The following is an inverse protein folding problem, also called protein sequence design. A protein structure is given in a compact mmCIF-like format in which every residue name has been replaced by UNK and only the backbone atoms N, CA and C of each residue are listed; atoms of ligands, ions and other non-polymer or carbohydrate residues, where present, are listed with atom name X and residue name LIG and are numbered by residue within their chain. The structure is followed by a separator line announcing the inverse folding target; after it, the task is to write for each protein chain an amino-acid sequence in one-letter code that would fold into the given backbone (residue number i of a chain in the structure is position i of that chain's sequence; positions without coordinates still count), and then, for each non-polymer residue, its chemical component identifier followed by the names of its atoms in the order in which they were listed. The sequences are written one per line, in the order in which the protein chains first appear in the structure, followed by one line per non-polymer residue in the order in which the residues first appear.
data_IF_645124304231
#
_entry.id   IF_645124304231
#
_cell.length_a   1.000
_cell.length_b   1.000
_cell.length_c   1.000
_cell.angle_alpha   90.00
_cell.angle_beta   90.00
_cell.angle_gamma   90.00
#
_symmetry.space_group_name_H-M   'P 1'
#
loop_
_entity.id
_entity.type
_entity.pdbx_description
1 polymer ?
#
# COMPACT_ATOMS: atom_id res chain seq x y z
N UNK A 1 -13.64 -13.73 4.96
CA UNK A 1 -12.65 -14.74 5.78
C UNK A 1 -11.04 -14.12 5.21
N UNK A 2 -10.02 -13.82 6.24
CA UNK A 2 -9.10 -13.00 5.67
C UNK A 2 -8.16 -14.14 4.94
N UNK A 3 -8.08 -13.65 3.63
CA UNK A 3 -6.85 -14.02 3.12
C UNK A 3 -5.75 -14.08 3.41
N UNK A 4 -4.52 -15.28 3.66
CA UNK A 4 -3.53 -15.63 3.69
C UNK A 4 -2.21 -13.95 3.10
N UNK A 5 -2.94 -13.72 2.81
CA UNK A 5 -2.31 -12.22 2.18
C UNK A 5 -2.44 -10.91 3.32
N UNK A 6 -3.92 -10.74 3.36
CA UNK A 6 -4.45 -9.49 4.53
C UNK A 6 -3.47 -9.84 5.93
N UNK A 7 -3.47 -10.99 6.27
CA UNK A 7 -2.85 -11.67 7.60
C UNK A 7 -1.23 -10.99 7.49
N UNK A 8 -0.72 -11.24 5.90
CA UNK A 8 0.70 -10.68 6.23
C UNK A 8 1.27 -9.67 6.65
N UNK A 9 0.08 -8.84 5.57
CA UNK A 9 -0.09 -7.13 5.56
C UNK A 9 -0.13 -6.75 7.58
N UNK A 10 -1.31 -7.28 7.94
CA UNK A 10 -1.14 -7.09 9.46
C UNK A 10 -0.49 -7.25 10.36
N UNK A 11 0.22 -8.53 9.92
CA UNK A 11 1.80 -8.53 10.48
C UNK A 11 2.67 -7.64 10.35
N UNK A 12 2.73 -7.55 9.52
CA UNK A 12 3.88 -6.58 9.01
C UNK A 12 3.76 -5.02 9.27
N UNK A 13 2.54 -4.69 9.14
CA UNK A 13 1.93 -2.98 9.98
C UNK A 13 2.43 -3.54 11.48
N UNK A 14 1.61 -4.48 12.42
CA UNK A 14 2.18 -4.92 13.69
C UNK A 14 3.59 -4.85 13.81
N UNK A 15 4.44 -5.19 12.98
CA UNK A 15 5.78 -5.82 13.62
C UNK A 15 6.65 -4.68 13.33
N UNK A 16 6.63 -3.53 12.09
CA UNK A 16 7.19 -2.73 11.73
C UNK A 16 6.54 -1.52 11.19
N UNK A 17 5.81 -0.89 11.20
CA UNK A 17 4.86 0.13 11.27
C UNK A 17 5.01 1.27 13.08
N UNK A 18 3.95 -0.37 13.85
CA UNK A 18 3.87 0.24 15.00
C UNK A 18 5.04 0.66 15.83
N UNK A 19 6.12 0.24 15.74
CA UNK A 19 7.60 0.99 16.61
C UNK A 19 7.84 2.20 16.18
N UNK A 20 7.08 2.46 14.80
CA UNK A 20 7.78 3.83 14.37
C UNK A 20 6.84 5.45 14.75
N UNK A 21 4.99 4.41 15.21
CA UNK A 21 4.09 5.91 15.22
C UNK A 21 4.69 6.97 16.04
N UNK A 22 5.54 6.93 17.53
CA UNK A 22 5.50 8.25 17.95
C UNK A 22 6.64 8.84 17.27
N UNK A 23 7.75 8.44 16.43
CA UNK A 23 8.76 9.05 15.21
C UNK A 23 7.59 10.04 14.68
N UNK A 24 6.73 9.12 14.21
CA UNK A 24 5.91 9.63 12.92
C UNK A 24 5.09 11.06 13.35
N UNK A 25 4.41 10.98 14.28
CA UNK A 25 3.72 11.88 15.07
C UNK A 25 4.12 13.07 15.63
N UNK A 26 5.57 12.69 16.69
CA UNK A 26 6.11 13.65 17.29
C UNK A 26 7.19 14.09 16.19
N UNK A 27 8.05 13.66 15.30
CA UNK A 27 9.17 14.23 14.83
C UNK A 27 9.00 14.08 13.55
N UNK A 28 7.93 13.82 12.98
CA UNK A 28 7.89 14.02 11.36
C UNK A 28 8.17 12.98 10.52
N UNK A 29 8.87 11.76 11.06
CA UNK A 29 9.41 10.71 10.01
C UNK A 29 8.16 10.30 9.26
N UNK A 30 8.76 10.52 8.24
CA UNK A 30 8.33 9.81 6.66
C UNK A 30 8.81 8.09 7.07
N UNK A 31 7.58 7.11 6.66
CA UNK A 31 8.20 5.71 7.20
C UNK A 31 8.45 5.35 5.88
N UNK A 32 9.57 5.38 5.12
CA UNK A 32 9.87 4.50 3.30
C UNK A 32 10.21 3.71 3.39
N UNK A 33 10.87 3.58 5.06
CA UNK A 33 11.51 1.65 4.02
C UNK A 33 10.60 0.62 4.86
N UNK A 34 9.06 0.78 5.64
CA UNK A 34 8.11 0.11 5.56
C UNK A 34 7.34 0.12 4.40
N UNK A 35 7.14 1.53 3.88
CA UNK A 35 6.22 1.83 2.49
C UNK A 35 6.94 0.73 1.52
N UNK A 36 7.97 1.06 1.28
CA UNK A 36 8.81 -0.08 0.72
C UNK A 36 8.48 -1.14 0.50
N UNK A 37 9.03 -1.88 1.80
CA UNK A 37 8.06 -3.55 2.01
C UNK A 37 6.74 -3.70 1.96
N UNK A 38 6.05 -2.85 2.60
CA UNK A 38 4.83 -2.87 2.29
C UNK A 38 4.33 -3.29 0.10
N UNK A 39 5.13 -2.66 -0.68
CA UNK A 39 5.26 -2.92 -1.69
C UNK A 39 5.61 -4.04 -2.32
N UNK A 40 6.64 -4.58 -1.75
CA UNK A 40 6.98 -5.42 -1.91
C UNK A 40 6.26 -6.82 -1.87
N UNK A 41 5.33 -6.83 -0.60
CA UNK A 41 4.16 -7.27 -0.72
C UNK A 41 3.46 -7.87 -0.81
N UNK A 42 2.79 -6.74 -1.95
CA UNK A 42 1.81 -6.39 -2.91
C UNK A 42 0.78 -5.62 -2.32
N UNK A 43 1.09 -4.96 -1.01
CA UNK A 43 0.26 -3.75 -0.72
C UNK A 43 -0.42 -2.52 -1.84
N UNK A 44 0.31 -2.44 -3.06
CA UNK A 44 -0.59 -1.22 -3.77
C UNK A 44 -0.87 -2.19 -5.32
N UNK A 45 -0.82 -3.40 -4.88
CA UNK A 45 -1.20 -4.14 -6.41
C UNK A 45 -2.83 -4.14 -6.71
N UNK A 46 -3.67 -4.73 -5.28
CA UNK A 46 -4.86 -4.59 -5.49
C UNK A 46 -5.86 -3.76 -6.76
N UNK A 47 -5.24 -3.00 -6.34
CA UNK A 47 -5.87 -1.71 -7.90
C UNK A 47 -5.28 -2.12 -9.26
N UNK A 48 -4.27 -3.29 -9.74
CA UNK A 48 -3.84 -3.34 -10.27
C UNK A 48 -4.84 -4.11 -11.86
N UNK A 49 -4.35 -3.85 -13.17
CA UNK A 49 -5.06 -4.71 -14.00
C UNK A 49 -5.09 -6.05 -13.89
N UNK A 50 -4.05 -6.82 -13.33
CA UNK A 50 -4.23 -8.16 -12.76
C UNK A 50 -5.30 -8.27 -11.99
N UNK A 51 -6.10 -9.55 -12.60
CA UNK A 51 -7.55 -10.06 -11.45
C UNK A 51 -7.32 -11.40 -10.84
N UNK A 52 -6.41 -11.17 -9.66
CA UNK A 52 -5.98 -12.39 -9.11
C UNK A 52 -7.19 -12.37 -7.51
N UNK A 53 -6.80 -12.96 -6.80
CA UNK A 53 -7.68 -12.99 -5.52
C UNK A 53 -7.44 -12.08 -4.62
N UNK A 54 -6.36 -11.50 -4.57
CA UNK A 54 -6.04 -10.41 -3.62
C UNK A 54 -6.25 -8.88 -4.82
N UNK A 55 -6.83 -8.91 -5.85
CA UNK A 55 -6.76 -8.14 -6.70
C UNK A 55 -8.76 -7.54 -6.17
N UNK A 56 -9.07 -5.75 -6.63
CA UNK A 56 -10.22 -5.50 -5.96
C UNK A 56 -10.16 -4.45 -4.75
N UNK A 57 -11.41 -3.40 -4.84
CA UNK A 57 -11.32 -2.04 -4.07
C UNK A 57 -11.44 -2.45 -2.83
N UNK A 58 -11.97 -4.09 -2.32
CA UNK A 58 -12.69 -4.76 -0.99
C UNK A 58 -11.25 -4.77 -0.64
N UNK A 59 -9.82 -5.12 -0.94
CA UNK A 59 -8.84 -5.40 -0.85
C UNK A 59 -7.85 -4.69 -0.42
N UNK A 60 -8.04 -3.70 -1.07
CA UNK A 60 -6.85 -2.30 -1.28
C UNK A 60 -7.81 -1.39 0.02
N UNK A 61 -9.19 -1.67 0.53
CA UNK A 61 -9.49 -0.68 1.45
C UNK A 61 -8.84 -1.65 2.49
N UNK A 62 -8.97 -2.84 3.20
CA UNK A 62 -8.58 -4.15 3.79
C UNK A 62 -6.53 -3.84 3.84
N UNK A 63 -6.41 -3.79 3.10
CA UNK A 63 -5.05 -3.26 3.35
C UNK A 63 -4.67 -1.89 4.00
N UNK A 64 -5.36 -1.11 3.43
CA UNK A 64 -5.19 0.61 4.34
C UNK A 64 -5.63 0.30 5.60
N UNK A 65 -6.67 -0.29 5.70
CA UNK A 65 -7.44 -1.10 7.03
C UNK A 65 -6.47 -1.44 7.99
N UNK A 66 -5.76 -2.26 7.32
CA UNK A 66 -4.87 -2.81 8.14
C UNK A 66 -3.64 -2.06 9.14
N UNK A 67 -2.92 -1.14 7.72
CA UNK A 67 -1.99 -0.31 7.90
C UNK A 67 -2.73 0.97 9.49
N UNK A 68 -3.45 1.26 8.81
CA UNK A 68 -4.28 2.64 9.56
C UNK A 68 -4.32 1.75 10.88
N UNK A 69 -4.68 0.65 11.27
CA UNK A 69 -5.29 0.64 12.89
C UNK A 69 -3.85 0.55 13.14
N UNK A 70 -2.80 0.95 13.08
CA UNK A 70 -0.94 0.80 13.35
C UNK A 70 -1.37 2.47 13.66
N UNK A 71 -1.00 2.86 12.47
CA UNK A 71 -0.83 4.33 11.95
C UNK A 71 -1.93 5.09 10.99
N UNK A 72 -2.27 6.18 11.60
CA UNK A 72 -3.32 6.49 10.39
C UNK A 72 -2.73 7.27 9.35
N UNK A 73 -1.44 8.48 9.75
CA UNK A 73 -0.58 9.16 8.87
C UNK A 73 -0.39 8.27 7.91
N UNK A 74 0.53 7.47 8.40
CA UNK A 74 0.81 6.33 7.33
C UNK A 74 -0.29 5.73 6.39
N UNK A 75 -1.16 5.19 6.94
CA UNK A 75 -2.54 4.76 6.12
C UNK A 75 -3.07 5.78 4.98
N UNK A 76 -3.04 7.20 5.43
CA UNK A 76 -3.39 7.84 4.22
C UNK A 76 -1.66 8.20 3.16
N UNK A 77 -0.56 7.69 3.32
CA UNK A 77 0.18 7.72 2.58
C UNK A 77 -0.12 6.49 1.68
N UNK A 78 -0.35 5.48 2.71
CA UNK A 78 -0.66 4.12 1.44
C UNK A 78 -2.04 4.54 0.71
N UNK A 79 -2.74 5.38 0.79
CA UNK A 79 -3.94 5.51 -0.03
C UNK A 79 -3.29 6.40 -1.21
N UNK A 80 -3.18 7.46 -0.71
CA UNK A 80 -2.02 8.57 -1.96
C UNK A 80 -1.45 7.37 -2.65
N UNK A 81 -0.60 6.62 -2.28
CA UNK A 81 0.38 5.43 -2.97
C UNK A 81 -0.75 5.10 -4.00
N UNK A 82 -1.58 4.06 -3.70
CA UNK A 82 -2.57 3.01 -4.05
C UNK A 82 -3.72 4.20 -5.34
N UNK A 83 -4.04 5.66 -4.82
CA UNK A 83 -4.35 6.30 -6.40
C UNK A 83 -3.58 6.47 -6.99
N UNK A 84 -2.40 7.06 -6.93
CA UNK A 84 -1.37 7.22 -8.30
C UNK A 84 -0.96 5.91 -8.76
N UNK A 85 -1.19 4.61 -8.66
CA UNK A 85 -0.82 3.28 -9.23
C UNK A 85 -2.38 2.95 -10.01
N UNK A 86 -3.87 3.52 -9.14
CA UNK A 86 -4.65 3.79 -9.86
C UNK A 86 -4.80 3.93 -11.64
N UNK A 87 -4.64 5.45 -11.00
CA UNK A 87 -4.66 6.07 -12.18
C UNK A 87 -3.74 5.93 -13.64
N UNK A 88 -2.49 5.29 -12.76
CA UNK A 88 -1.48 5.04 -14.04
C UNK A 88 -2.28 3.44 -14.61
N UNK A 89 -2.30 2.57 -14.57
CA UNK A 89 -3.29 1.65 -14.43
C UNK A 89 -4.54 1.82 -15.32
N UNK A 90 -5.33 3.11 -14.94
CA UNK A 90 -6.30 3.46 -15.41
C UNK A 90 -6.07 5.01 -16.67
N UNK A 91 -4.82 5.53 -16.77
CA UNK A 91 -4.23 6.38 -17.83
C UNK A 91 -5.36 5.82 -19.29
N UNK A 92 -5.75 6.81 -20.09
CA UNK A 92 -5.26 6.25 -22.11
C UNK A 92 -3.89 6.73 -22.38
N UNK A 93 -2.94 7.15 -22.07
CA UNK A 93 -1.80 7.35 -22.04
C UNK A 93 -0.56 6.25 -22.14
N UNK A 94 -0.63 5.69 -22.96
CA UNK A 94 0.28 3.73 -22.96
C UNK A 94 1.63 4.48 -22.42
N UNK A 95 2.47 5.78 -23.16
CA UNK A 95 3.70 6.05 -22.68
C UNK A 95 3.99 6.47 -21.19
N UNK A 96 3.42 7.20 -20.34
CA UNK A 96 3.10 6.99 -19.01
C UNK A 96 2.82 6.34 -18.66
N UNK A 97 1.96 5.35 -19.05
CA UNK A 97 1.60 3.70 -17.81
C UNK A 97 3.00 3.32 -18.02
N UNK A 98 3.39 2.64 -19.16
CA UNK A 98 4.90 2.07 -19.46
C UNK A 98 6.04 2.67 -18.47
N UNK A 99 6.28 3.86 -18.41
CA UNK A 99 7.05 4.57 -18.18
C UNK A 99 7.59 4.95 -16.04
N UNK A 100 6.22 4.70 -15.74
CA UNK A 100 5.93 4.82 -14.47
C UNK A 100 5.38 3.38 -13.45
N UNK A 101 4.63 2.75 -14.38
CA UNK A 101 4.57 1.42 -13.78
C UNK A 101 5.52 0.21 -13.41
N UNK A 102 7.02 0.66 -14.13
CA UNK A 102 8.29 -0.17 -14.12
C UNK A 102 8.59 0.28 -12.84
N UNK A 103 8.58 1.31 -12.40
CA UNK A 103 9.23 2.11 -11.20
C UNK A 103 8.35 1.72 -9.80
N UNK A 104 6.78 1.31 -9.68
CA UNK A 104 6.27 0.84 -8.83
C UNK A 104 6.84 -0.18 -7.84
N UNK A 105 7.63 -1.33 -8.86
CA UNK A 105 7.43 -2.41 -8.27
C UNK A 105 9.27 -2.46 -7.69
#
# INVERSE_FOLDING_TARGET
MSTPFLETIKLHAQQNLRPLVTKIDQEGLYPKDYLMELGKLGGFSALSDQKDENSGLANQIAVIQAVGRECGATAFSVWCQSACAWYLYNTSRPAVREKYLSELF
#
